data_IF_798629016480
#
_entry.id   IF_798629016480
#
_cell.length_a   1.000
_cell.length_b   1.000
_cell.length_c   1.000
_cell.angle_alpha   90.00
_cell.angle_beta   90.00
_cell.angle_gamma   90.00
#
_symmetry.space_group_name_H-M   'P 1'
#
loop_
_entity.id
_entity.type
_entity.pdbx_description
1 polymer ?
#
# COMPACT_ATOMS: atom_id res chain seq x y z
N UNK A 1 16.78 -6.66 11.98
CA UNK A 1 15.70 -5.67 12.30
C UNK A 1 15.45 -5.31 10.64
N UNK A 2 14.65 -6.21 9.94
CA UNK A 2 14.49 -5.95 8.37
C UNK A 2 13.22 -6.55 7.68
N UNK A 3 11.93 -7.50 8.39
CA UNK A 3 11.28 -8.33 7.84
C UNK A 3 9.67 -7.68 7.66
N UNK A 4 9.42 -6.40 8.82
CA UNK A 4 8.25 -5.84 9.21
C UNK A 4 8.19 -4.77 8.15
N UNK A 5 9.30 -3.80 7.40
CA UNK A 5 8.89 -3.07 6.84
C UNK A 5 8.76 -3.31 5.36
N UNK A 6 9.15 -4.92 4.98
CA UNK A 6 8.04 -4.92 3.58
C UNK A 6 6.80 -5.40 3.02
N UNK A 7 6.51 -5.63 4.67
CA UNK A 7 5.07 -6.28 4.42
C UNK A 7 4.15 -5.23 4.44
N UNK A 8 4.44 -3.84 4.52
CA UNK A 8 3.49 -2.93 5.18
C UNK A 8 3.41 -2.05 3.40
N UNK A 9 4.53 -1.97 2.58
CA UNK A 9 4.73 -2.18 1.07
C UNK A 9 3.32 -2.42 -0.05
N UNK A 10 3.60 -3.65 0.96
CA UNK A 10 3.03 -5.04 0.01
C UNK A 10 1.41 -4.40 -0.05
N UNK A 11 1.34 -4.18 1.67
CA UNK A 11 -0.25 -4.35 1.60
C UNK A 11 -0.77 -2.93 1.12
N UNK A 12 -0.17 -1.87 1.10
CA UNK A 12 -0.83 -1.09 -0.21
C UNK A 12 -0.68 -1.10 -1.57
N UNK A 13 -0.18 -2.14 -2.08
CA UNK A 13 -0.61 -2.31 -3.11
C UNK A 13 -1.97 -3.43 -3.03
N UNK A 14 -2.17 -4.16 -2.24
CA UNK A 14 -3.40 -5.15 -2.74
C UNK A 14 -4.56 -4.91 -2.22
N UNK A 15 -4.74 -3.08 -1.59
CA UNK A 15 -5.98 -2.91 -2.04
C UNK A 15 -6.57 -2.34 -3.45
N UNK A 16 -5.97 -2.38 -4.17
CA UNK A 16 -5.80 -2.15 -5.89
C UNK A 16 -6.44 -2.81 -6.63
N UNK A 17 -6.72 -3.84 -6.32
CA UNK A 17 -7.83 -4.94 -7.66
C UNK A 17 -8.92 -4.83 -7.00
N UNK A 18 -9.41 -4.21 -5.80
CA UNK A 18 -11.05 -4.02 -5.79
C UNK A 18 -11.51 -3.42 -7.29
N UNK A 19 -12.36 -4.01 -7.83
CA UNK A 19 -12.85 -3.78 -8.89
C UNK A 19 -13.49 -1.98 -8.64
N UNK A 20 -13.84 -1.74 -7.86
CA UNK A 20 -14.76 -0.58 -7.73
C UNK A 20 -12.79 0.80 -7.61
N UNK A 21 -11.72 0.60 -7.26
CA UNK A 21 -10.48 0.80 -7.57
C UNK A 21 -10.47 1.11 -9.21
N UNK A 22 -10.86 0.28 -9.72
CA UNK A 22 -10.39 0.10 -11.14
C UNK A 22 -11.27 1.59 -12.10
N UNK A 23 -10.80 2.38 -11.62
CA UNK A 23 -11.39 4.20 -12.57
C UNK A 23 -10.82 4.25 -13.96
N UNK A 24 -11.37 5.36 -14.53
CA UNK A 24 -10.17 5.92 -15.61
C UNK A 24 -9.16 6.67 -15.00
N UNK A 25 -8.24 6.67 -15.88
CA UNK A 25 -7.13 6.47 -15.88
C UNK A 25 -6.07 6.21 -15.20
N UNK A 26 -6.01 4.38 -14.47
CA UNK A 26 -5.60 3.57 -13.45
C UNK A 26 -4.96 3.22 -14.63
N UNK A 27 -3.53 2.27 -14.29
CA UNK A 27 -2.66 1.50 -15.29
C UNK A 27 -3.24 0.18 -14.76
N UNK A 28 -3.35 -1.07 -15.79
CA UNK A 28 -3.38 -2.16 -14.93
C UNK A 28 -2.55 -3.17 -16.23
N UNK A 29 -3.04 -4.63 -15.50
CA UNK A 29 -2.24 -5.66 -16.20
C UNK A 29 -3.15 -6.51 -16.60
N UNK A 30 -3.86 -7.31 -17.77
CA UNK A 30 -3.99 -8.16 -18.30
C UNK A 30 -4.06 -9.34 -17.73
N UNK A 31 -4.14 -10.34 -17.08
CA UNK A 31 -3.68 -11.51 -16.24
C UNK A 31 -3.64 -13.17 -17.68
N UNK A 32 -4.39 -12.58 -18.61
CA UNK A 32 -4.41 -13.75 -19.48
C UNK A 32 -3.28 -13.77 -20.80
N UNK A 33 -3.29 -14.66 -21.42
CA UNK A 33 -2.52 -14.53 -23.03
C UNK A 33 -3.34 -14.68 -24.20
N UNK A 34 -3.24 -13.66 -25.37
CA UNK A 34 -4.04 -13.75 -25.96
C UNK A 34 -3.08 -12.54 -27.53
N UNK A 35 -3.38 -13.27 -28.47
CA UNK A 35 -1.97 -12.66 -29.73
C UNK A 35 -2.45 -11.36 -29.63
N UNK A 36 -3.59 -10.29 -29.33
CA UNK A 36 -3.31 -9.08 -29.34
C UNK A 36 -3.17 -8.13 -28.29
N UNK A 37 -3.34 -8.81 -26.83
CA UNK A 37 -2.83 -7.99 -25.47
C UNK A 37 -1.54 -8.76 -25.09
N UNK A 38 -0.14 -9.10 -25.63
CA UNK A 38 0.73 -9.48 -25.14
C UNK A 38 1.09 -9.72 -23.84
N UNK A 39 1.01 -11.02 -22.95
CA UNK A 39 1.32 -11.00 -21.44
C UNK A 39 2.47 -10.05 -20.92
N UNK A 40 2.14 -9.25 -20.02
CA UNK A 40 3.06 -8.54 -19.42
C UNK A 40 2.67 -6.83 -19.78
N UNK A 41 2.07 -6.84 -20.92
CA UNK A 41 1.61 -4.98 -20.87
C UNK A 41 0.71 -4.76 -20.26
N UNK A 42 1.29 -3.24 -19.85
CA UNK A 42 0.58 -2.54 -19.01
C UNK A 42 -0.44 -1.86 -20.05
N UNK A 43 -1.75 -1.50 -19.75
CA UNK A 43 -3.07 -0.77 -20.44
C UNK A 43 -3.56 0.27 -19.15
N UNK A 44 -4.09 1.04 -19.34
CA UNK A 44 -4.89 2.33 -19.27
C UNK A 44 -6.16 2.31 -19.39
N UNK A 45 -7.12 2.16 -18.09
CA UNK A 45 -8.23 2.31 -18.11
C UNK A 45 -8.54 3.81 -18.79
N UNK A 46 -9.55 3.62 -19.86
CA UNK A 46 -9.92 4.97 -20.53
C UNK A 46 -11.57 5.32 -20.56
N UNK A 47 -12.28 4.45 -20.34
CA UNK A 47 -13.78 4.14 -20.18
C UNK A 47 -14.50 3.17 -19.01
N UNK A 48 -15.47 3.43 -18.50
CA UNK A 48 -16.06 2.49 -17.48
C UNK A 48 -17.66 2.42 -18.38
N UNK A 49 -18.01 0.79 -19.28
CA UNK A 49 -18.97 0.95 -19.66
C UNK A 49 -20.46 0.65 -18.98
N UNK A 50 -21.60 0.67 -19.43
CA UNK A 50 -22.84 1.07 -18.67
C UNK A 50 -22.88 -0.57 -18.00
N UNK A 51 -22.01 -1.59 -18.48
CA UNK A 51 -22.40 -3.25 -17.60
C UNK A 51 -21.35 -3.63 -16.86
N UNK A 52 -20.80 -2.63 -16.79
CA UNK A 52 -19.50 -2.38 -15.56
C UNK A 52 -17.85 -3.18 -15.97
N UNK A 53 -17.71 -2.78 -17.32
CA UNK A 53 -16.32 -3.40 -17.86
C UNK A 53 -15.82 -2.61 -18.24
N UNK A 54 -14.28 -2.47 -18.00
CA UNK A 54 -13.38 -1.41 -18.00
C UNK A 54 -12.77 -1.50 -19.47
N UNK A 55 -12.64 -0.44 -20.42
CA UNK A 55 -12.10 -0.44 -21.24
C UNK A 55 -10.67 0.16 -21.35
N UNK A 56 -9.91 -0.78 -21.67
CA UNK A 56 -8.63 -0.40 -21.62
C UNK A 56 -7.97 -0.46 -22.83
N UNK A 57 -7.37 0.59 -22.67
CA UNK A 57 -6.00 1.14 -23.97
C UNK A 57 -4.65 0.48 -23.80
N UNK A 58 -3.80 -0.90 -24.39
CA UNK A 58 -3.15 -1.04 -24.66
C UNK A 58 -2.29 -0.74 -26.37
N UNK A 59 -1.06 -1.28 -26.71
CA UNK A 59 -0.14 -0.37 -27.27
C UNK A 59 -1.39 -0.82 -29.04
N UNK A 60 -2.05 -1.90 -29.08
CA UNK A 60 -2.18 -2.20 -30.47
C UNK A 60 -3.77 -1.95 -30.32
N UNK A 61 -4.54 -1.06 -29.10
CA UNK A 61 -5.89 -0.81 -29.55
C UNK A 61 -6.44 -0.85 -28.02
N UNK A 62 -7.58 -0.99 -28.12
CA UNK A 62 -8.96 -0.93 -26.81
C UNK A 62 -9.54 -1.90 -26.87
N UNK A 63 -9.72 -2.64 -25.31
CA UNK A 63 -10.22 -3.32 -25.55
C UNK A 63 -11.15 -3.31 -23.94
N UNK A 64 -12.27 -4.27 -23.99
CA UNK A 64 -13.65 -4.33 -22.78
C UNK A 64 -12.98 -5.38 -21.95
N UNK A 65 -12.79 -5.32 -20.27
CA UNK A 65 -12.21 -6.40 -19.77
C UNK A 65 -13.28 -6.64 -18.71
N UNK A 66 -14.23 -7.79 -18.46
CA UNK A 66 -14.45 -7.70 -16.42
C UNK A 66 -13.73 -7.38 -15.71
N UNK A 67 -14.21 -6.43 -14.72
CA UNK A 67 -13.16 -6.29 -14.05
C UNK A 67 -11.91 -7.38 -13.28
N UNK A 68 -12.48 -8.04 -12.66
CA UNK A 68 -11.78 -9.52 -12.49
C UNK A 68 -11.03 -10.43 -12.89
N UNK A 69 -10.71 -10.35 -14.32
CA UNK A 69 -9.82 -10.04 -15.15
C UNK A 69 -8.33 -9.09 -15.23
N UNK A 70 -8.39 -8.25 -14.87
CA UNK A 70 -7.67 -7.38 -14.44
C UNK A 70 -6.58 -7.33 -13.13
N UNK A 71 -5.75 -7.02 -13.13
CA UNK A 71 -4.66 -6.77 -12.07
C UNK A 71 -4.75 -5.11 -12.21
N UNK A 72 -3.86 -4.12 -10.97
CA UNK A 72 -3.87 -3.05 -10.65
C UNK A 72 -2.66 -2.79 -11.15
N UNK A 73 -2.15 -2.41 -11.78
CA UNK A 73 -0.31 -1.85 -11.62
C UNK A 73 -0.20 -1.18 -10.28
N UNK A 74 1.09 -1.86 -10.03
CA UNK A 74 1.95 -1.61 -9.09
C UNK A 74 2.35 0.28 -9.14
N UNK A 75 2.48 0.40 -10.27
CA UNK A 75 3.02 1.83 -11.31
C UNK A 75 1.86 3.14 -11.28
N UNK A 76 1.47 3.71 -10.95
CA UNK A 76 0.36 4.67 -11.26
C UNK A 76 0.83 6.13 -11.86
N UNK A 77 0.07 7.25 -12.56
CA UNK A 77 0.48 8.03 -12.45
C UNK A 77 0.81 8.75 -10.99
N UNK A 78 2.05 9.58 -10.98
CA UNK A 78 2.39 9.66 -9.75
C UNK A 78 3.10 8.92 -8.80
N UNK A 79 3.60 7.47 -8.87
CA UNK A 79 4.31 6.33 -8.46
C UNK A 79 5.89 6.75 -8.38
N UNK A 80 6.68 7.10 -7.09
CA UNK A 80 7.80 7.43 -7.11
C UNK A 80 8.60 5.74 -7.46
N UNK A 81 9.60 5.70 -8.29
CA UNK A 81 10.64 4.76 -8.81
C UNK A 81 11.64 4.65 -8.76
N UNK A 82 12.77 3.73 -8.77
CA UNK A 82 14.36 3.58 -9.30
C UNK A 82 13.73 3.01 -10.47
N UNK A 83 14.70 3.29 -11.49
CA UNK A 83 14.62 2.55 -12.54
C UNK A 83 16.79 1.52 -12.55
N UNK A 84 16.02 0.44 -12.81
CA UNK A 84 17.44 -0.56 -12.59
C UNK A 84 18.33 -0.75 -13.87
N UNK A 85 18.66 -0.02 -15.06
CA UNK A 85 19.44 0.50 -15.88
C UNK A 85 20.80 0.91 -15.11
N UNK A 86 21.83 0.46 -15.29
CA UNK A 86 23.20 0.41 -15.16
C UNK A 86 23.65 2.15 -14.99
N UNK A 87 22.45 2.96 -15.20
CA UNK A 87 23.08 4.39 -15.08
C UNK A 87 22.58 5.45 -14.32
N UNK A 88 21.97 4.63 -13.29
CA UNK A 88 21.35 4.74 -12.25
C UNK A 88 21.69 4.47 -10.44
N UNK A 89 21.90 5.26 -9.92
CA UNK A 89 21.55 4.44 -8.57
C UNK A 89 20.71 4.26 -7.89
N UNK A 90 20.72 3.64 -6.93
CA UNK A 90 19.56 3.29 -5.88
C UNK A 90 18.81 4.73 -5.41
N UNK A 91 19.90 5.27 -5.09
CA UNK A 91 19.47 7.20 -4.40
C UNK A 91 18.54 8.00 -5.16
N UNK A 92 18.47 7.30 -6.63
CA UNK A 92 18.01 8.67 -7.91
C UNK A 92 16.86 7.76 -8.03
N UNK A 93 15.47 9.01 -7.85
CA UNK A 93 13.85 8.59 -7.46
C UNK A 93 13.73 8.74 -9.09
N UNK A 94 12.53 8.81 -9.81
CA UNK A 94 11.96 9.21 -10.69
C UNK A 94 10.40 9.03 -10.39
N UNK A 95 9.12 9.98 -11.28
CA UNK A 95 8.17 9.68 -11.14
C UNK A 95 7.70 9.22 -11.78
N UNK A 96 6.45 8.37 -12.69
CA UNK A 96 5.36 7.75 -13.42
C UNK A 96 4.64 9.18 -13.87
N UNK A 97 5.01 9.74 -14.87
CA UNK A 97 4.14 10.57 -15.23
C UNK A 97 3.12 10.30 -16.19
N UNK A 98 3.52 9.39 -17.28
CA UNK A 98 2.37 8.62 -18.17
C UNK A 98 2.16 7.30 -18.58
N UNK A 99 1.93 6.82 -19.50
CA UNK A 99 1.99 5.51 -20.31
C UNK A 99 1.86 5.68 -21.58
N UNK A 100 2.43 5.46 -21.97
CA UNK A 100 2.71 5.47 -23.92
C UNK A 100 3.24 4.17 -24.66
N UNK A 101 2.61 3.51 -25.26
CA UNK A 101 2.99 2.17 -26.04
C UNK A 101 3.20 1.00 -25.28
N UNK A 102 2.84 1.40 -23.87
CA UNK A 102 3.44 0.06 -22.85
C UNK A 102 4.29 0.30 -22.26
N UNK A 103 5.03 1.49 -22.19
CA UNK A 103 6.08 1.91 -21.36
C UNK A 103 5.82 3.07 -20.47
N UNK A 104 5.83 2.96 -19.17
CA UNK A 104 6.29 4.47 -18.42
C UNK A 104 6.47 5.54 -19.10
N UNK A 105 6.10 6.55 -19.11
CA UNK A 105 6.65 7.76 -18.96
C UNK A 105 7.28 8.07 -17.82
N UNK A 106 8.49 7.80 -17.49
CA UNK A 106 9.15 8.35 -16.11
C UNK A 106 10.13 9.24 -16.14
N UNK A 107 10.05 10.30 -15.28
CA UNK A 107 10.46 11.60 -14.97
C UNK A 107 11.64 11.18 -13.90
N UNK A 108 13.00 11.34 -14.36
CA UNK A 108 13.80 11.13 -13.55
C UNK A 108 14.73 12.65 -14.05
N UNK A 109 15.02 13.16 -13.12
CA UNK A 109 16.37 14.44 -12.68
C UNK A 109 15.82 15.90 -14.16
N UNK A 110 14.52 15.61 -13.92
CA UNK A 110 13.91 16.30 -14.65
C UNK A 110 13.57 16.28 -16.37
N UNK A 111 14.11 14.83 -16.63
CA UNK A 111 14.19 14.36 -18.05
C UNK A 111 13.26 13.05 -18.05
N UNK A 112 12.60 13.13 -19.64
CA UNK A 112 11.38 12.13 -19.51
C UNK A 112 11.95 11.25 -19.85
N UNK A 113 11.78 9.88 -19.86
CA UNK A 113 12.08 8.79 -20.67
C UNK A 113 11.25 7.49 -20.34
N UNK A 114 11.52 6.73 -21.48
CA UNK A 114 10.70 5.64 -21.91
C UNK A 114 10.56 4.17 -21.15
N UNK A 115 10.25 3.82 -20.24
CA UNK A 115 10.90 2.61 -19.31
C UNK A 115 9.93 1.37 -19.43
N UNK A 116 10.32 0.23 -19.59
CA UNK A 116 9.09 -0.70 -19.45
C UNK A 116 8.78 -1.65 -17.96
N UNK A 117 8.01 -2.04 -17.39
CA UNK A 117 7.67 -1.99 -15.73
C UNK A 117 8.44 -2.74 -15.41
N UNK A 118 9.96 -3.88 -15.84
CA UNK A 118 10.30 -4.74 -15.64
C UNK A 118 11.80 -4.21 -15.24
N UNK A 119 12.23 -3.03 -15.71
CA UNK A 119 13.00 -2.42 -15.48
C UNK A 119 12.93 -1.02 -14.28
N UNK A 120 11.81 -1.14 -13.56
CA UNK A 120 11.18 -0.08 -12.58
C UNK A 120 11.09 -1.28 -11.57
N UNK A 121 11.44 -0.86 -10.13
CA UNK A 121 11.39 -0.94 -8.89
C UNK A 121 10.78 0.17 -8.54
N UNK A 122 9.33 -0.15 -7.55
CA UNK A 122 8.66 0.61 -6.96
C UNK A 122 9.58 1.36 -5.50
N UNK A 123 9.85 2.61 -5.23
CA UNK A 123 10.34 3.40 -4.58
C UNK A 123 10.02 2.75 -3.22
N UNK A 124 10.69 2.52 -2.14
CA UNK A 124 10.05 2.61 -0.38
C UNK A 124 9.43 3.24 -0.39
N UNK A 125 9.74 4.62 -0.80
CA UNK A 125 8.92 6.05 -0.08
C UNK A 125 8.02 6.33 -1.01
N UNK A 126 6.53 7.41 -0.69
CA UNK A 126 5.50 7.36 -1.99
C UNK A 126 4.96 8.74 -0.96
N UNK A 127 4.46 9.14 -2.20
CA UNK A 127 3.71 10.49 -1.66
C UNK A 127 2.63 10.24 -0.53
N UNK A 128 2.61 11.14 0.43
CA UNK A 128 1.49 10.83 1.72
C UNK A 128 2.36 9.63 2.93
N UNK A 129 3.51 9.11 2.48
CA UNK A 129 3.92 8.17 3.37
C UNK A 129 4.60 9.01 4.79
N UNK A 130 4.52 8.42 5.86
CA UNK A 130 5.59 9.22 6.67
C UNK A 130 7.04 8.26 6.87
N UNK A 131 7.73 9.68 7.03
CA UNK A 131 9.18 9.44 7.27
C UNK A 131 10.06 9.90 8.40
N UNK A 132 10.82 9.22 8.58
CA UNK A 132 11.71 10.04 9.79
C UNK A 132 13.39 10.26 9.01
N UNK A 133 13.53 11.00 9.50
CA UNK A 133 15.08 11.31 8.99
C UNK A 133 16.23 10.58 9.60
N UNK A 134 17.01 10.22 8.96
CA UNK A 134 18.18 9.16 10.28
C UNK A 134 19.18 10.07 11.06
N UNK A 135 19.70 11.08 10.87
CA UNK A 135 20.08 11.81 11.08
C UNK A 135 19.47 13.51 11.69
N UNK A 136 20.17 13.60 12.15
CA UNK A 136 19.34 15.24 12.53
C UNK A 136 19.97 16.70 12.50
N UNK A 137 19.22 17.55 13.19
CA UNK A 137 20.37 19.21 12.71
C UNK A 137 18.79 20.02 14.29
N UNK A 138 19.32 20.89 13.72
CA UNK A 138 18.82 22.11 15.07
C UNK A 138 17.29 22.16 14.12
N UNK A 139 17.03 22.02 12.98
CA UNK A 139 15.79 22.15 11.98
C UNK A 139 14.67 20.99 11.93
N UNK A 140 15.24 20.25 11.88
CA UNK A 140 14.91 18.81 11.77
C UNK A 140 15.54 17.89 12.85
N UNK A 141 14.62 18.40 14.38
CA UNK A 141 15.16 17.19 15.43
C UNK A 141 15.16 16.11 15.55
N UNK A 142 16.10 14.70 16.04
CA UNK A 142 15.84 13.73 15.75
C UNK A 142 14.54 13.08 16.20
N UNK A 143 13.89 12.05 15.90
CA UNK A 143 12.89 11.33 16.28
C UNK A 143 11.53 12.75 15.64
N UNK A 144 11.54 13.22 15.09
CA UNK A 144 10.29 14.22 14.03
C UNK A 144 10.37 13.24 12.94
N UNK A 145 8.83 13.36 12.80
CA UNK A 145 8.13 12.32 11.67
C UNK A 145 7.91 13.70 10.64
N UNK A 146 8.02 13.37 9.39
CA UNK A 146 8.11 14.09 8.18
C UNK A 146 6.86 13.69 6.75
N UNK A 147 6.09 14.23 6.66
CA UNK A 147 5.24 13.60 5.15
C UNK A 147 5.75 13.63 3.80
N UNK A 148 6.25 12.45 3.53
CA UNK A 148 6.60 12.60 2.13
C UNK A 148 5.40 13.43 0.69
N UNK A 149 5.91 14.69 -0.13
CA UNK A 149 5.65 14.59 -0.76
C UNK A 149 5.42 14.64 -1.87
N UNK A 150 4.34 14.77 -2.88
CA UNK A 150 4.24 14.57 -4.39
C UNK A 150 4.98 15.27 -5.61
N UNK A 151 6.80 15.20 -4.80
CA UNK A 151 7.79 16.92 -5.47
C UNK A 151 8.77 15.91 -5.41
N UNK A 152 9.64 15.84 -7.06
CA UNK A 152 11.04 15.28 -7.01
C UNK A 152 11.88 16.42 -7.67
N UNK A 153 12.94 16.71 -7.80
CA UNK A 153 13.72 17.66 -7.99
C UNK A 153 14.37 16.83 -9.76
N UNK A 154 15.25 18.01 -9.94
CA UNK A 154 16.29 17.65 -10.77
C UNK A 154 17.90 16.72 -10.36
N UNK A 155 17.96 16.27 -9.52
CA UNK A 155 18.49 15.56 -8.82
C UNK A 155 17.98 13.97 -8.13
N UNK A 156 16.66 13.83 -8.43
CA UNK A 156 15.99 12.80 -7.78
C UNK A 156 15.32 12.79 -6.55
N UNK A 157 15.76 13.94 -5.84
CA UNK A 157 15.47 13.59 -4.49
C UNK A 157 14.33 13.79 -4.10
N UNK A 158 13.64 13.12 -2.48
CA UNK A 158 11.98 13.03 -2.76
C UNK A 158 11.80 14.04 -1.43
N UNK A 159 11.26 14.89 -1.68
CA UNK A 159 10.30 16.24 -0.93
C UNK A 159 10.05 15.70 0.48
N UNK A 160 10.04 15.97 1.57
CA UNK A 160 9.23 15.67 2.82
C UNK A 160 9.17 16.88 3.62
N UNK A 161 7.59 17.24 4.19
CA UNK A 161 7.50 18.15 5.22
C UNK A 161 8.03 17.89 6.40
N UNK A 162 8.28 18.24 6.86
CA UNK A 162 8.77 18.36 8.41
C UNK A 162 8.07 19.48 8.65
N UNK A 163 7.75 19.72 10.65
CA UNK A 163 7.22 20.43 11.10
C UNK A 163 7.45 22.17 10.87
N UNK A 164 8.93 22.18 10.68
CA UNK A 164 9.50 23.01 10.60
C UNK A 164 10.03 23.94 9.03
N UNK A 165 9.52 23.07 8.30
CA UNK A 165 9.64 23.16 6.72
C UNK A 165 9.43 22.22 5.88
N UNK A 166 10.06 22.19 4.61
CA UNK A 166 10.64 20.94 3.71
C UNK A 166 11.95 21.15 2.95
N UNK A 167 12.19 19.68 3.16
CA UNK A 167 13.89 19.59 2.88
C UNK A 167 14.09 18.61 1.47
N UNK A 168 14.63 18.23 1.11
CA UNK A 168 14.95 17.29 0.31
C UNK A 168 16.16 16.18 0.28
N UNK A 169 15.60 14.77 0.67
CA UNK A 169 16.37 13.54 1.01
C UNK A 169 17.05 12.88 -0.26
N UNK A 170 17.94 11.94 0.01
CA UNK A 170 18.14 10.50 -0.84
C UNK A 170 16.84 9.88 0.01
N UNK A 171 16.43 8.87 -0.85
CA UNK A 171 15.86 7.53 0.52
C UNK A 171 16.91 6.86 0.66
N UNK A 172 17.80 6.82 0.93
CA UNK A 172 18.72 5.98 1.92
C UNK A 172 19.39 7.00 3.15
N UNK A 173 18.48 7.88 3.44
CA UNK A 173 18.60 9.19 4.13
C UNK A 173 17.66 9.22 5.41
N UNK A 174 16.05 8.43 4.47
CA UNK A 174 14.55 8.32 5.82
C UNK A 174 14.61 6.60 6.02
N UNK A 175 14.08 6.90 7.21
CA UNK A 175 13.43 5.38 7.52
C UNK A 175 12.22 5.65 7.46
N UNK A 176 11.42 4.55 6.98
CA UNK A 176 9.72 4.42 6.97
C UNK A 176 8.93 4.60 8.49
N UNK A 177 8.37 5.32 9.10
CA UNK A 177 7.64 5.86 10.23
C UNK A 177 6.90 4.04 10.23
N UNK A 178 7.02 3.78 11.54
CA UNK A 178 6.37 2.84 11.51
C UNK A 178 4.46 3.32 11.97
N UNK A 179 4.24 3.64 11.99
CA UNK A 179 2.47 4.69 11.88
C UNK A 179 2.56 5.18 10.72
N UNK A 180 1.55 4.94 9.69
CA UNK A 180 1.19 5.05 8.33
C UNK A 180 -0.37 5.90 8.21
N UNK A 181 -0.48 6.76 7.20
CA UNK A 181 -1.97 6.74 7.03
C UNK A 181 -2.66 5.69 6.73
N UNK A 182 -3.64 5.05 7.13
CA UNK A 182 -4.71 4.25 7.06
C UNK A 182 -4.43 3.08 8.22
N UNK A 183 -2.98 3.16 8.49
CA UNK A 183 -2.83 2.49 10.16
C UNK A 183 -3.79 2.53 11.26
N UNK A 184 -3.91 0.85 11.74
CA UNK A 184 -4.62 0.81 12.94
C UNK A 184 -3.62 0.88 13.79
N UNK A 185 -3.76 1.80 14.78
CA UNK A 185 -2.68 2.03 16.13
C UNK A 185 -3.41 1.82 17.17
N UNK A 186 -2.93 1.71 18.51
CA UNK A 186 -3.78 1.86 19.74
C UNK A 186 -2.93 2.75 20.99
N UNK A 187 -3.88 4.08 21.23
CA UNK A 187 -3.00 4.79 22.12
C UNK A 187 -2.15 4.68 23.44
N UNK A 188 -1.31 4.71 24.11
CA UNK A 188 0.08 4.15 25.12
C UNK A 188 -0.89 4.96 26.56
N UNK A 189 -2.44 5.48 26.61
CA UNK A 189 -2.84 6.17 27.82
C UNK A 189 -4.08 6.29 27.59
N UNK A 190 -4.75 6.90 28.16
CA UNK A 190 -6.16 6.89 27.97
C UNK A 190 -6.93 8.47 28.67
N UNK A 191 -8.13 9.01 27.93
CA UNK A 191 -8.89 9.59 28.75
C UNK A 191 -10.86 9.27 28.81
N UNK A 192 -11.25 10.50 29.54
CA UNK A 192 -12.77 9.76 29.76
C UNK A 192 -13.39 9.29 28.38
N UNK A 193 -12.42 9.71 26.93
CA UNK A 193 -12.96 9.26 26.16
C UNK A 193 -12.77 8.23 24.76
N UNK A 194 -11.69 8.06 25.17
CA UNK A 194 -10.68 7.16 24.45
C UNK A 194 -10.19 5.90 25.90
N UNK A 195 -10.57 5.04 25.34
CA UNK A 195 -9.77 3.84 27.08
C UNK A 195 -8.82 3.56 26.40
N UNK A 196 -7.84 3.00 27.63
CA UNK A 196 -7.20 2.02 26.91
C UNK A 196 -6.94 1.12 26.17
N UNK A 197 -5.62 0.76 25.01
CA UNK A 197 -6.33 -0.34 24.22
C UNK A 197 -7.16 -0.30 22.95
N UNK A 198 -8.11 0.63 23.29
CA UNK A 198 -8.99 1.47 22.03
C UNK A 198 -8.30 1.27 20.72
N UNK A 199 -8.73 0.86 19.97
CA UNK A 199 -8.11 0.98 18.03
C UNK A 199 -8.50 2.01 18.27
N UNK A 200 -7.59 2.63 17.12
CA UNK A 200 -8.07 3.73 16.13
C UNK A 200 -7.42 3.53 14.83
N UNK A 201 -7.69 4.37 13.51
CA UNK A 201 -6.90 4.64 12.59
C UNK A 201 -6.60 6.09 11.83
N UNK A 202 -5.23 6.03 12.01
CA UNK A 202 -4.69 7.35 11.15
C UNK A 202 -5.33 7.69 10.13
N UNK A 203 -5.75 9.04 9.87
CA UNK A 203 -6.94 9.28 9.10
C UNK A 203 -6.15 10.89 8.36
N UNK A 204 -5.12 11.45 9.10
CA UNK A 204 -5.35 12.95 8.40
C UNK A 204 -3.97 12.82 8.17
N UNK A 205 -3.12 14.08 8.34
CA UNK A 205 -1.90 14.58 7.52
C UNK A 205 -0.93 15.02 9.26
N UNK A 206 -0.03 15.05 8.97
CA UNK A 206 0.95 15.95 10.19
C UNK A 206 0.48 17.01 10.05
N UNK A 207 0.07 17.41 11.37
CA UNK A 207 0.21 19.12 11.40
C UNK A 207 1.82 19.38 11.54
N UNK A 208 1.75 20.58 11.60
CA UNK A 208 2.99 21.76 12.27
C UNK A 208 4.01 21.15 13.28
N UNK A 209 3.51 20.34 14.39
CA UNK A 209 4.06 20.02 15.91
C UNK A 209 4.20 18.23 15.29
N UNK A 210 4.24 17.82 13.83
CA UNK A 210 4.65 16.30 13.72
C UNK A 210 3.46 15.43 14.36
N UNK A 211 2.40 16.04 14.63
CA UNK A 211 1.10 14.97 15.56
C UNK A 211 0.60 14.59 14.06
N UNK A 212 0.08 12.79 14.18
CA UNK A 212 -1.19 12.25 13.53
C UNK A 212 -2.07 12.67 13.77
N UNK A 213 -3.09 12.46 13.04
CA UNK A 213 -4.88 12.71 13.28
C UNK A 213 -5.26 10.96 13.19
N UNK A 214 -5.96 10.66 14.27
CA UNK A 214 -6.13 9.61 14.87
C UNK A 214 -7.52 9.23 14.91
N UNK A 215 -8.23 8.53 14.10
CA UNK A 215 -10.08 8.54 14.45
C UNK A 215 -9.84 7.57 15.42
N UNK A 216 -10.80 7.53 16.60
CA UNK A 216 -10.87 6.36 17.22
C UNK A 216 -12.61 6.25 17.05
N UNK A 217 -13.19 5.12 17.94
CA UNK A 217 -14.75 5.22 17.94
C UNK A 217 -16.00 6.49 18.35
N UNK A 218 -14.91 6.83 19.50
CA UNK A 218 -15.64 8.00 20.10
C UNK A 218 -15.61 9.13 19.35
N UNK A 219 -14.14 9.89 18.83
CA UNK A 219 -13.64 10.64 18.71
C UNK A 219 -12.34 10.60 18.02
N UNK A 220 -11.70 11.58 17.59
CA UNK A 220 -10.62 11.82 16.97
C UNK A 220 -9.42 13.05 17.40
N UNK A 221 -8.38 12.33 17.59
CA UNK A 221 -7.06 13.18 18.36
C UNK A 221 -6.05 13.45 17.40
N UNK A 222 -5.37 14.71 17.90
CA UNK A 222 -3.67 14.11 17.29
C UNK A 222 -2.87 13.91 18.18
N UNK A 223 -1.96 13.32 17.92
CA UNK A 223 -1.19 12.31 19.02
C UNK A 223 0.43 12.42 18.25
N UNK A 224 1.43 12.40 19.46
CA UNK A 224 2.80 11.83 18.83
C UNK A 224 2.66 10.63 18.00
N UNK A 225 3.58 10.44 17.61
CA UNK A 225 4.09 8.93 16.48
C UNK A 225 4.40 7.87 17.94
N UNK A 226 5.31 8.41 18.66
CA UNK A 226 5.87 7.52 19.91
C UNK A 226 4.69 7.36 21.16
N UNK A 227 3.57 7.84 21.24
CA UNK A 227 2.52 8.10 22.09
C UNK A 227 1.19 6.73 21.55
N UNK A 228 1.67 6.27 20.21
CA UNK A 228 1.06 5.24 19.93
C UNK A 228 1.85 4.04 19.47
N UNK A 229 1.10 2.58 19.07
CA UNK A 229 1.40 1.63 19.51
C UNK A 229 0.63 0.90 18.09
N UNK A 230 1.63 0.59 17.18
CA UNK A 230 1.08 0.08 16.09
C UNK A 230 0.44 -1.13 16.07
N UNK A 231 -0.66 -1.55 16.01
CA UNK A 231 -1.41 -2.63 15.77
C UNK A 231 -1.06 -4.09 14.53
N UNK A 232 -1.24 -5.22 15.31
CA UNK A 232 -0.24 -5.93 14.35
C UNK A 232 -1.17 -6.68 12.64
N UNK A 233 -2.61 -6.37 13.44
CA UNK A 233 -3.75 -6.52 12.59
C UNK A 233 -4.34 -5.62 12.16
N UNK A 234 -4.13 -5.21 10.98
CA UNK A 234 -3.87 -4.71 9.69
C UNK A 234 -5.36 -4.39 8.72
N UNK A 235 -5.54 -3.53 8.07
CA UNK A 235 -6.04 -4.20 6.59
C UNK A 235 -5.85 -4.96 6.32
N UNK A 236 -6.68 -5.48 5.29
CA UNK A 236 -6.04 -7.00 4.23
C UNK A 236 -5.55 -8.51 5.10
N UNK A 237 -5.27 -7.92 6.46
CA UNK A 237 -4.54 -9.23 7.32
C UNK A 237 -5.32 -9.79 7.28
N UNK A 238 -4.62 -11.68 7.16
CA UNK A 238 -5.73 -12.42 7.34
C UNK A 238 -5.44 -12.90 8.58
N UNK A 239 -6.69 -13.45 9.44
CA UNK A 239 -7.26 -13.81 10.91
C UNK A 239 -7.32 -15.06 10.80
N UNK A 240 -7.71 -15.43 11.96
CA UNK A 240 -8.80 -16.31 12.62
C UNK A 240 -9.22 -15.95 14.24
N UNK A 241 -10.07 -16.40 13.58
CA UNK A 241 -11.45 -16.21 14.70
C UNK A 241 -11.00 -17.08 16.00
N UNK A 242 -10.54 -16.61 17.57
CA UNK A 242 -10.19 -17.49 18.01
C UNK A 242 -11.66 -18.55 18.91
N UNK A 243 -12.71 -18.56 18.23
CA UNK A 243 -14.63 -19.21 18.82
C UNK A 243 -14.70 -19.52 17.40
N UNK A 244 -15.64 -20.69 17.37
CA UNK A 244 -15.91 -21.02 16.36
C UNK A 244 -17.89 -20.86 16.49
N UNK A 245 -18.88 -20.59 15.34
CA UNK A 245 -20.32 -20.93 15.45
C UNK A 245 -20.23 -21.78 14.08
N UNK A 246 -22.03 -21.61 13.57
CA UNK A 246 -22.38 -22.61 12.40
C UNK A 246 -21.93 -21.50 11.32
N UNK A 247 -21.58 -20.19 11.37
CA UNK A 247 -21.03 -19.35 10.67
C UNK A 247 -20.00 -19.07 10.08
N UNK A 248 -18.86 -19.11 11.35
CA UNK A 248 -17.27 -19.20 11.24
C UNK A 248 -17.18 -20.34 11.89
N UNK A 249 -16.08 -21.29 11.23
CA UNK A 249 -15.41 -22.60 11.77
C UNK A 249 -14.45 -22.33 11.93
N UNK A 250 -14.01 -23.36 13.04
CA UNK A 250 -13.05 -23.55 13.89
C UNK A 250 -11.67 -23.87 12.52
N UNK A 251 -10.71 -23.08 12.18
CA UNK A 251 -10.02 -23.03 11.30
C UNK A 251 -9.87 -22.05 10.36
N UNK A 252 -11.34 -21.72 10.14
CA UNK A 252 -11.72 -20.76 8.71
C UNK A 252 -10.65 -19.16 8.99
N UNK A 253 -10.01 -18.72 7.75
CA UNK A 253 -9.03 -17.49 7.77
C UNK A 253 -10.05 -16.65 6.97
N UNK A 254 -9.97 -15.20 7.99
CA UNK A 254 -10.60 -14.51 7.46
C UNK A 254 -9.44 -13.16 6.52
N UNK A 255 -10.58 -12.34 6.05
CA UNK A 255 -9.57 -11.22 5.51
C UNK A 255 -10.07 -10.14 6.58
N UNK A 256 -9.17 -8.91 6.85
CA UNK A 256 -10.00 -7.92 7.47
C UNK A 256 -9.94 -7.05 6.50
N UNK A 257 -11.25 -6.31 6.55
CA UNK A 257 -11.59 -5.06 5.61
C UNK A 257 -11.38 -3.69 5.89
N UNK A 258 -11.89 -3.60 7.22
CA UNK A 258 -11.95 -1.85 7.72
C UNK A 258 -12.24 -2.20 9.44
N UNK A 259 -11.35 -0.78 10.16
CA UNK A 259 -12.32 -0.85 11.63
C UNK A 259 -13.15 0.29 11.34
N UNK A 260 -14.43 -0.57 12.30
CA UNK A 260 -15.57 0.16 11.89
C UNK A 260 -15.51 1.21 13.06
N UNK A 261 -16.68 2.09 12.97
CA UNK A 261 -16.80 3.25 14.36
C UNK A 261 -17.13 3.24 15.63
N UNK A 262 -17.59 2.08 15.81
CA UNK A 262 -17.40 1.00 17.29
C UNK A 262 -15.89 0.27 17.85
N UNK A 263 -14.91 0.71 17.24
CA UNK A 263 -13.99 0.26 17.40
C UNK A 263 -13.86 -1.36 17.08
N UNK A 264 -14.41 -1.92 16.46
CA UNK A 264 -14.76 -3.48 15.59
C UNK A 264 -13.72 -3.61 14.88
N UNK A 265 -13.47 -4.84 13.96
CA UNK A 265 -12.98 -4.92 12.90
C UNK A 265 -13.90 -5.60 12.06
N UNK A 266 -14.31 -5.38 10.89
CA UNK A 266 -14.51 -6.00 9.76
C UNK A 266 -14.12 -6.91 9.19
N UNK A 267 -14.34 -7.99 9.65
CA UNK A 267 -13.81 -9.29 9.18
C UNK A 267 -14.38 -9.96 7.46
N UNK A 268 -13.92 -10.28 6.70
CA UNK A 268 -14.53 -11.11 5.51
C UNK A 268 -14.19 -12.50 5.76
N UNK A 269 -15.03 -13.43 5.98
CA UNK A 269 -14.65 -15.16 5.75
C UNK A 269 -15.58 -15.61 4.95
N UNK A 270 -15.48 -17.03 4.15
CA UNK A 270 -16.06 -17.48 3.28
C UNK A 270 -17.23 -17.72 3.34
N UNK A 271 -18.17 -17.53 4.25
CA UNK A 271 -19.89 -17.57 4.27
C UNK A 271 -20.15 -15.97 4.75
N UNK A 272 -19.39 -14.80 4.51
CA UNK A 272 -19.95 -13.88 4.83
C UNK A 272 -18.87 -12.92 5.62
N UNK A 273 -19.83 -11.37 6.12
CA UNK A 273 -18.76 -10.81 6.75
C UNK A 273 -18.85 -10.77 8.22
N UNK A 274 -17.90 -10.23 9.52
CA UNK A 274 -18.73 -10.46 10.59
C UNK A 274 -18.11 -9.17 11.31
N UNK A 275 -18.20 -8.70 12.49
CA UNK A 275 -17.67 -7.76 13.19
C UNK A 275 -17.20 -8.11 14.98
N UNK A 276 -15.95 -7.88 14.90
CA UNK A 276 -15.22 -8.45 15.65
C UNK A 276 -14.33 -7.60 16.77
N UNK A 277 -14.74 -7.96 18.22
CA UNK A 277 -13.27 -7.22 18.87
C UNK A 277 -11.92 -7.73 18.38
N UNK A 278 -11.24 -6.77 18.34
CA UNK A 278 -9.61 -7.08 18.65
C UNK A 278 -8.92 -8.40 19.15
N UNK A 279 -9.09 -8.16 20.29
CA UNK A 279 -8.49 -9.84 21.23
C UNK A 279 -9.23 -10.35 20.75
N UNK A 280 -10.69 -10.98 20.20
CA UNK A 280 -11.21 -12.14 19.52
C UNK A 280 -10.27 -12.69 18.68
N UNK A 281 -9.63 -11.90 17.80
CA UNK A 281 -9.08 -12.25 16.82
C UNK A 281 -7.33 -12.87 16.68
N UNK A 282 -6.94 -13.77 16.24
CA UNK A 282 -5.47 -14.01 15.90
C UNK A 282 -5.05 -13.32 14.75
N UNK A 283 -3.47 -13.13 14.72
CA UNK A 283 -3.34 -12.95 12.92
C UNK A 283 -2.55 -14.37 12.45
N UNK A 284 -3.25 -14.75 11.09
CA UNK A 284 -2.69 -15.91 10.79
C UNK A 284 -1.21 -15.77 10.22
N UNK A 285 -0.66 -16.52 10.69
CA UNK A 285 0.81 -16.90 10.02
C UNK A 285 1.19 -16.47 8.74
N UNK A 286 0.37 -16.65 7.72
CA UNK A 286 0.40 -16.16 6.64
C UNK A 286 -0.44 -15.34 6.19
N UNK A 287 0.24 -14.09 5.34
CA UNK A 287 -0.31 -12.69 5.02
C UNK A 287 -0.24 -12.98 4.01
N UNK A 288 -0.63 -11.97 2.81
CA UNK A 288 -0.59 -11.40 1.83
C UNK A 288 0.88 -10.51 1.37
N UNK A 289 1.14 -10.75 0.12
CA UNK A 289 2.47 -10.60 -0.28
C UNK A 289 3.83 -11.71 0.58
N UNK A 290 3.37 -12.46 1.13
CA UNK A 290 4.29 -13.43 1.64
C UNK A 290 4.80 -14.72 0.56
N UNK A 291 6.16 -14.43 0.66
CA UNK A 291 6.61 -15.63 -0.40
C UNK A 291 6.58 -17.08 0.60
N UNK A 292 5.72 -17.88 -0.32
CA UNK A 292 5.70 -19.19 -0.13
C UNK A 292 6.12 -20.29 -0.76
N UNK A 293 6.04 -21.63 -0.14
CA UNK A 293 6.49 -22.61 -1.16
C UNK A 293 5.16 -23.76 -1.12
N UNK A 294 4.82 -24.06 -2.50
CA UNK A 294 3.42 -25.24 -2.12
C UNK A 294 4.23 -26.47 -2.26
N UNK A 295 3.34 -27.04 -1.06
CA UNK A 295 3.84 -28.88 -0.92
C UNK A 295 3.14 -29.84 -1.60
N UNK A 296 1.83 -29.16 -2.16
CA UNK A 296 1.06 -29.86 -3.02
C UNK A 296 0.78 -29.56 -4.29
N UNK A 297 0.41 -30.49 -5.44
CA UNK A 297 0.32 -29.89 -6.53
C UNK A 297 -0.78 -29.43 -6.83
N UNK A 298 -0.95 -28.38 -7.38
CA UNK A 298 -2.20 -27.81 -8.62
C UNK A 298 -2.19 -28.37 -10.31
N UNK A 299 -3.11 -28.13 -10.75
CA UNK A 299 -2.88 -28.67 -12.21
C UNK A 299 -1.93 -27.24 -12.82
N UNK A 300 -2.34 -26.05 -12.03
CA UNK A 300 -0.93 -25.39 -12.45
C UNK A 300 -0.33 -24.42 -11.69
N UNK A 301 0.20 -25.31 -10.63
CA UNK A 301 0.89 -24.69 -10.12
C UNK A 301 2.16 -26.38 -9.66
N UNK A 302 3.31 -26.17 -9.83
CA UNK A 302 4.16 -27.97 -9.50
C UNK A 302 4.55 -27.21 -8.32
N UNK A 303 5.42 -28.55 -7.58
CA UNK A 303 5.66 -29.17 -6.17
C UNK A 303 6.33 -28.25 -6.34
N UNK A 304 6.84 -27.14 -4.50
CA UNK A 304 7.93 -26.81 -3.93
C UNK A 304 8.13 -25.19 -5.27
N UNK A 305 7.24 -25.22 -6.27
CA UNK A 305 7.00 -23.70 -6.61
C UNK A 305 6.77 -22.86 -5.55
N UNK A 306 7.69 -21.24 -5.91
CA UNK A 306 7.91 -20.28 -5.03
C UNK A 306 6.32 -19.11 -5.26
N UNK A 307 5.23 -19.24 -4.98
CA UNK A 307 4.90 -18.29 -5.14
C UNK A 307 4.73 -17.04 -4.49
N UNK A 308 4.34 -16.05 -4.59
CA UNK A 308 3.67 -14.75 -3.67
C UNK A 308 1.91 -15.00 -3.44
N UNK A 309 1.42 -14.88 -1.70
CA UNK A 309 0.38 -14.94 -1.52
C UNK A 309 0.01 -13.62 -1.76
N UNK A 310 -1.34 -13.79 -2.71
CA UNK A 310 -2.12 -12.60 -3.19
C UNK A 310 -2.70 -11.72 -2.12
#
# INVERSE_FOLDING_TARGET
MGIFGQLQSTLMSFMSDDPENMTEGKYVYWTKQDDDVPRGHVGEIVDIQSDGDRRVKFPNGKWNFAPEKLNMCDFQKGTFVHATGDDYDFDTVGEVKDLEDGKFIVEIKGEKEKEKPKHLVRCDFQPGMYVFWIKSDDDIPAGHMGEVLADINDEGRVKVKFPNGRWRFRPSELVRGHVQPGAFVQWKSSNDDIATGELGKVTGSLDDDGKVEVQFAKDAGRFRPEELIFYEIQTNSFVNWRKSDDDVETGDVGRVERLKDNGKLLVAFPKGSWSFHPGELRLFKLQPGMLVTWESYDDDIGKHDIGRLP
#
